data_IF_908578403094
#
_entry.id   IF_908578403094
#
_cell.length_a   1.000
_cell.length_b   1.000
_cell.length_c   1.000
_cell.angle_alpha   90.00
_cell.angle_beta   90.00
_cell.angle_gamma   90.00
#
_symmetry.space_group_name_H-M   'P 1'
#
loop_
_entity.id
_entity.type
_entity.pdbx_description
1 polymer ?
#
# COMPACT_ATOMS: atom_id res chain seq x y z
N UNK A 1 -0.23 32.96 17.38
CA UNK A 1 -1.11 32.37 17.65
C UNK A 1 -0.38 30.82 17.22
N UNK A 2 0.23 30.19 18.24
CA UNK A 2 1.22 29.12 17.80
C UNK A 2 0.17 27.89 18.38
N UNK A 3 0.26 27.34 16.76
CA UNK A 3 -0.71 25.79 16.71
C UNK A 3 0.07 24.94 17.87
N UNK A 4 -0.85 24.15 18.13
CA UNK A 4 -0.83 23.24 19.40
C UNK A 4 -1.31 21.96 18.51
N UNK A 5 -0.62 20.80 18.65
CA UNK A 5 -0.93 19.10 18.12
C UNK A 5 -0.63 18.72 19.59
N UNK A 6 -1.42 17.89 19.80
CA UNK A 6 -1.85 16.91 21.21
C UNK A 6 -1.97 15.72 20.43
N UNK A 7 -1.01 14.51 21.85
CA UNK A 7 -0.81 13.36 21.47
C UNK A 7 -1.30 12.74 22.93
N UNK A 8 -2.21 11.80 22.73
CA UNK A 8 -2.35 10.73 24.03
C UNK A 8 -1.65 9.72 24.14
N UNK A 9 -1.76 9.52 25.20
CA UNK A 9 -1.28 7.96 25.12
C UNK A 9 -1.92 7.08 26.83
N UNK A 10 -1.89 5.70 26.26
CA UNK A 10 -2.78 5.06 27.47
C UNK A 10 -1.59 5.03 28.75
N UNK A 11 -2.24 3.62 29.77
CA UNK A 11 -1.06 3.61 30.66
C UNK A 11 0.03 2.32 30.10
N UNK A 12 -0.11 1.99 29.03
CA UNK A 12 0.81 0.71 28.74
C UNK A 12 2.22 1.53 27.65
N UNK A 13 1.63 3.27 27.28
CA UNK A 13 2.40 3.83 26.43
C UNK A 13 2.39 4.18 24.97
N UNK A 14 1.04 3.40 24.60
CA UNK A 14 0.66 3.26 23.69
C UNK A 14 0.20 4.77 22.47
N UNK A 15 -0.01 5.27 22.06
CA UNK A 15 -0.54 6.34 21.63
C UNK A 15 -2.05 6.17 20.48
N UNK A 16 -2.62 6.35 21.69
CA UNK A 16 -4.28 6.22 21.92
C UNK A 16 -5.20 7.32 21.23
N UNK A 17 -4.61 8.71 20.58
CA UNK A 17 -5.41 9.52 20.22
C UNK A 17 -3.99 10.87 19.55
N UNK A 18 -4.75 11.45 18.90
CA UNK A 18 -4.01 12.70 18.54
C UNK A 18 -5.18 14.24 18.43
N UNK A 19 -4.96 15.29 18.97
CA UNK A 19 -5.33 16.32 18.75
C UNK A 19 -5.28 17.35 17.69
N UNK A 20 -5.71 17.62 16.59
CA UNK A 20 -4.96 18.71 15.93
C UNK A 20 -5.63 20.50 16.40
N UNK A 21 -4.90 21.25 15.65
CA UNK A 21 -5.13 22.96 16.34
C UNK A 21 -6.36 23.40 16.14
N UNK A 22 -7.13 23.03 15.50
CA UNK A 22 -9.08 23.00 15.33
C UNK A 22 -9.86 21.86 16.38
N UNK A 23 -8.86 21.43 17.32
CA UNK A 23 -9.82 20.21 18.19
C UNK A 23 -10.22 19.02 17.72
N UNK A 24 -10.17 19.00 16.31
CA UNK A 24 -10.33 17.47 15.93
C UNK A 24 -9.60 16.18 16.36
N UNK A 25 -9.88 14.93 16.59
CA UNK A 25 -9.42 13.82 17.27
C UNK A 25 -9.25 12.72 16.28
N UNK A 26 -8.11 12.26 16.31
CA UNK A 26 -7.76 11.18 15.12
C UNK A 26 -7.81 10.14 16.51
N UNK A 27 -8.53 8.95 16.68
CA UNK A 27 -8.26 7.88 17.62
C UNK A 27 -7.34 6.41 17.42
N UNK A 28 -7.14 6.14 18.09
CA UNK A 28 -6.21 4.41 17.83
C UNK A 28 -6.75 3.64 18.69
N UNK A 29 -7.14 2.32 18.49
CA UNK A 29 -7.25 1.47 19.51
C UNK A 29 -6.51 -0.11 18.82
N UNK A 30 -6.11 -0.58 20.17
CA UNK A 30 -4.83 -1.83 20.03
C UNK A 30 -5.54 -3.06 20.69
N UNK A 31 -5.27 -4.56 20.26
CA UNK A 31 -5.43 -5.56 21.07
C UNK A 31 -4.90 -5.65 22.14
N UNK A 32 -4.97 -6.57 22.60
CA UNK A 32 -4.07 -7.29 23.77
C UNK A 32 -2.58 -7.91 23.26
N UNK A 33 -2.55 -8.08 22.20
CA UNK A 33 -0.83 -8.29 21.42
C UNK A 33 -0.20 -6.65 20.58
N UNK A 34 -0.57 -5.74 20.98
CA UNK A 34 -0.70 -4.18 20.85
C UNK A 34 -0.31 -3.92 19.73
N UNK A 35 -1.47 -4.84 18.45
CA UNK A 35 -1.84 -4.52 17.49
C UNK A 35 -2.92 -3.69 17.17
N UNK A 36 -3.43 -2.75 16.07
CA UNK A 36 -3.85 -1.92 15.59
C UNK A 36 -4.51 -2.10 14.77
N UNK A 37 -6.70 -2.68 16.08
CA UNK A 37 -7.08 -3.36 15.53
C UNK A 37 -8.41 -2.31 15.18
N UNK A 38 -8.25 -0.63 15.09
CA UNK A 38 -9.42 0.33 14.80
C UNK A 38 -8.75 1.70 14.85
N UNK A 39 -8.68 2.45 13.87
CA UNK A 39 -8.54 3.82 13.95
C UNK A 39 -9.67 4.73 13.30
N UNK A 40 -9.69 6.34 13.81
CA UNK A 40 -10.79 6.70 13.48
C UNK A 40 -9.74 7.82 13.09
N UNK A 41 -10.15 8.60 11.90
CA UNK A 41 -10.02 10.02 10.85
C UNK A 41 -10.12 11.04 11.71
N UNK A 42 -9.21 12.07 11.96
CA UNK A 42 -10.01 13.57 11.97
C UNK A 42 -10.96 13.96 11.15
N UNK A 43 -11.66 12.97 10.01
CA UNK A 43 -12.76 12.99 9.30
C UNK A 43 -13.99 12.08 9.81
N UNK A 44 -13.66 11.45 10.96
CA UNK A 44 -14.59 10.49 11.83
C UNK A 44 -14.54 9.35 10.87
N UNK A 45 -13.86 8.86 9.73
CA UNK A 45 -13.59 7.67 9.02
C UNK A 45 -13.17 6.58 10.27
N UNK A 46 -13.82 5.23 10.29
CA UNK A 46 -13.80 4.56 10.72
C UNK A 46 -12.58 3.58 9.77
N UNK A 47 -11.64 2.56 10.32
CA UNK A 47 -10.99 2.01 10.04
C UNK A 47 -10.66 0.55 10.30
N UNK A 48 -11.60 -0.33 10.37
CA UNK A 48 -10.68 -2.14 11.40
C UNK A 48 -9.71 -2.69 10.86
N UNK A 49 -9.22 -3.51 11.71
CA UNK A 49 -8.21 -4.37 10.81
C UNK A 49 -8.17 -5.42 11.55
N UNK A 50 -7.91 -6.54 11.16
CA UNK A 50 -8.09 -8.27 11.58
C UNK A 50 -6.73 -8.80 11.05
N UNK A 51 -6.00 -9.76 11.93
CA UNK A 51 -4.87 -10.30 12.08
C UNK A 51 -5.37 -11.86 12.32
N UNK A 52 -4.02 -12.84 11.73
CA UNK A 52 -4.10 -13.65 11.55
C UNK A 52 -3.25 -14.57 13.18
N UNK A 53 -3.11 -15.69 12.97
CA UNK A 53 -2.24 -16.10 14.13
C UNK A 53 -0.73 -15.60 14.26
N UNK A 54 -0.08 -15.65 13.02
CA UNK A 54 0.91 -15.32 12.96
C UNK A 54 1.14 -13.57 13.04
N UNK A 55 0.06 -12.90 13.36
CA UNK A 55 0.48 -11.12 13.48
C UNK A 55 0.44 -10.48 11.76
N UNK A 56 0.12 -11.64 10.87
CA UNK A 56 0.03 -11.08 9.95
C UNK A 56 -1.65 -10.22 9.25
N UNK A 57 -1.60 -9.09 8.71
CA UNK A 57 -2.74 -8.25 8.29
C UNK A 57 -3.29 -9.02 7.32
N UNK A 58 -4.64 -9.45 7.70
CA UNK A 58 -5.41 -10.63 6.69
C UNK A 58 -7.15 -9.44 6.25
N UNK A 59 -7.00 -8.27 7.05
CA UNK A 59 -8.48 -7.53 6.53
C UNK A 59 -8.29 -6.30 7.05
N UNK A 60 -8.79 -5.72 6.40
CA UNK A 60 -8.93 -4.43 6.70
C UNK A 60 -11.15 -3.88 6.15
N UNK A 61 -11.02 -3.24 6.73
CA UNK A 61 -12.59 -2.94 6.55
C UNK A 61 -12.77 -1.24 6.67
N UNK A 62 -13.27 -0.38 5.66
CA UNK A 62 -13.05 0.93 6.22
C UNK A 62 -15.24 1.33 6.00
N UNK A 63 -15.50 2.13 6.71
CA UNK A 63 -16.58 2.50 7.48
C UNK A 63 -16.71 3.73 6.80
N UNK A 64 -18.29 4.26 6.55
CA UNK A 64 -18.39 5.60 6.67
C UNK A 64 -18.16 6.64 7.62
N UNK A 65 -18.18 7.80 7.23
CA UNK A 65 -17.60 9.06 8.06
C UNK A 65 -19.38 9.10 9.31
N UNK A 66 -19.41 8.26 9.65
CA UNK A 66 -19.65 8.59 11.06
C UNK A 66 -19.68 8.43 12.25
N UNK A 67 -19.56 10.11 12.69
CA UNK A 67 -18.78 10.53 14.14
C UNK A 67 -19.46 9.46 14.61
N UNK A 68 -20.63 9.20 15.04
CA UNK A 68 -21.71 8.50 16.19
C UNK A 68 -21.37 7.13 16.40
N UNK A 69 -20.92 7.27 15.00
CA UNK A 69 -20.60 5.27 15.17
C UNK A 69 -19.11 4.91 15.82
N UNK A 70 -18.09 5.93 14.79
CA UNK A 70 -17.11 5.82 15.42
C UNK A 70 -16.95 6.39 16.82
N UNK A 71 -17.44 7.45 17.23
CA UNK A 71 -17.57 7.30 18.71
C UNK A 71 -17.63 6.43 20.04
N UNK A 72 -18.72 5.81 19.21
CA UNK A 72 -19.33 4.74 20.03
C UNK A 72 -18.16 3.34 20.24
N UNK A 73 -18.05 3.17 18.97
CA UNK A 73 -16.68 1.77 18.57
C UNK A 73 -15.66 2.06 19.14
N UNK A 74 -14.89 3.51 18.98
CA UNK A 74 -13.88 3.84 19.90
C UNK A 74 -13.54 3.71 21.21
N UNK A 75 -15.02 4.29 21.24
CA UNK A 75 -15.28 4.29 23.04
C UNK A 75 -15.11 2.90 24.04
N UNK A 76 -15.91 2.42 23.20
CA UNK A 76 -15.83 0.59 23.36
C UNK A 76 -14.51 0.13 23.48
N UNK A 77 -13.75 0.37 22.16
CA UNK A 77 -12.22 -0.36 21.96
C UNK A 77 -11.14 0.35 22.75
N UNK A 78 -11.18 1.59 23.11
CA UNK A 78 -10.10 2.84 23.77
C UNK A 78 -10.49 2.63 25.32
N UNK A 79 -11.52 2.25 26.16
CA UNK A 79 -12.27 2.43 27.38
C UNK A 79 -11.71 1.26 28.34
N UNK A 80 -11.91 0.07 27.87
CA UNK A 80 -11.83 -1.38 28.52
C UNK A 80 -10.99 -1.64 29.39
N UNK A 81 -11.09 -1.92 30.56
CA UNK A 81 -9.96 -2.88 31.50
C UNK A 81 -9.79 -4.05 30.23
N UNK A 82 -9.58 -4.90 30.55
CA UNK A 82 -8.97 -6.29 29.27
C UNK A 82 -9.91 -6.87 29.59
N UNK A 83 -10.94 -7.28 28.45
CA UNK A 83 -11.79 -8.48 29.22
C UNK A 83 -11.10 -9.75 29.44
N UNK A 84 -11.67 -10.07 30.86
CA UNK A 84 -11.64 -11.52 31.29
C UNK A 84 -11.94 -12.70 30.25
N UNK A 85 -11.62 -13.34 30.10
CA UNK A 85 -11.16 -14.46 29.06
C UNK A 85 -12.67 -15.00 28.70
N UNK A 86 -14.11 -14.44 28.72
CA UNK A 86 -15.29 -14.40 28.30
C UNK A 86 -15.90 -13.36 28.20
N UNK A 87 -15.63 -12.07 27.37
CA UNK A 87 -15.97 -11.10 27.07
C UNK A 87 -16.00 -11.65 25.35
N UNK A 88 -17.02 -10.96 24.93
CA UNK A 88 -17.14 -11.60 23.33
C UNK A 88 -16.12 -10.77 22.32
N UNK A 89 -15.31 -10.92 21.32
CA UNK A 89 -14.20 -10.57 21.14
C UNK A 89 -14.95 -9.30 20.17
N UNK A 90 -13.91 -7.94 20.57
CA UNK A 90 -13.91 -6.89 19.77
C UNK A 90 -14.40 -6.51 18.17
N UNK A 91 -14.06 -7.94 17.48
CA UNK A 91 -14.76 -8.36 16.40
C UNK A 91 -16.11 -7.87 16.16
N UNK A 92 -16.96 -8.67 17.39
CA UNK A 92 -18.41 -8.74 16.84
C UNK A 92 -19.09 -7.15 17.11
N UNK A 93 -18.52 -6.44 17.49
CA UNK A 93 -19.00 -5.33 17.39
C UNK A 93 -18.62 -4.37 15.70
N UNK A 94 -17.63 -4.51 15.24
CA UNK A 94 -17.32 -4.05 14.02
C UNK A 94 -17.47 -5.25 12.92
N UNK A 95 -17.69 -6.27 12.98
CA UNK A 95 -18.70 -7.61 12.21
C UNK A 95 -20.06 -7.28 12.45
N UNK A 96 -20.69 -6.55 12.79
CA UNK A 96 -22.61 -6.38 12.71
C UNK A 96 -22.86 -5.39 12.35
N UNK A 97 -21.57 -4.30 11.74
CA UNK A 97 -21.30 -2.95 10.88
C UNK A 97 -21.59 -3.52 9.36
N UNK A 98 -21.99 -3.50 8.62
CA UNK A 98 -22.13 -3.14 7.11
C UNK A 98 -20.67 -1.93 6.77
N UNK A 99 -19.50 -2.52 6.54
CA UNK A 99 -18.49 -1.65 5.58
C UNK A 99 -18.58 -1.19 4.31
N UNK A 100 -18.40 0.45 3.70
CA UNK A 100 -18.37 0.57 2.84
C UNK A 100 -16.81 -0.32 1.90
N UNK A 101 -15.89 -0.70 2.62
CA UNK A 101 -14.56 -1.35 1.76
C UNK A 101 -14.16 -2.76 2.36
N UNK A 102 -14.14 -3.63 2.32
CA UNK A 102 -13.45 -4.62 2.61
C UNK A 102 -12.19 -4.86 1.62
N UNK A 103 -10.94 -5.23 2.02
CA UNK A 103 -9.89 -5.19 1.37
C UNK A 103 -8.97 -6.68 2.27
N UNK A 104 -8.64 -7.84 1.34
CA UNK A 104 -8.81 -8.90 2.16
C UNK A 104 -7.00 -8.89 1.24
N UNK A 105 -5.96 -9.84 2.39
CA UNK A 105 -4.42 -9.75 2.15
C UNK A 105 -4.17 -11.31 2.13
N UNK A 106 -3.99 -11.86 1.46
CA UNK A 106 -3.33 -13.23 1.24
C UNK A 106 -1.62 -13.20 1.27
N UNK A 107 -1.30 -13.73 2.08
CA UNK A 107 0.16 -14.13 1.97
C UNK A 107 1.12 -15.29 1.53
N UNK A 108 2.09 -15.30 1.15
CA UNK A 108 2.43 -16.88 1.21
C UNK A 108 3.25 -17.65 2.35
N UNK A 109 3.97 -18.51 2.62
CA UNK A 109 4.49 -19.11 3.58
C UNK A 109 5.72 -18.11 4.32
N UNK A 110 5.91 -17.48 3.32
CA UNK A 110 6.83 -16.41 4.42
C UNK A 110 6.52 -15.17 4.30
N UNK A 111 5.56 -14.83 4.59
CA UNK A 111 4.65 -13.55 4.94
C UNK A 111 4.69 -12.65 4.00
N UNK A 112 5.16 -13.31 2.59
CA UNK A 112 4.77 -11.89 1.39
C UNK A 112 3.55 -11.90 0.81
N UNK A 113 3.39 -10.48 0.64
CA UNK A 113 1.87 -10.32 0.28
C UNK A 113 1.67 -10.92 -0.93
N UNK A 114 0.94 -11.79 -1.91
CA UNK A 114 0.72 -12.53 -2.93
C UNK A 114 -0.79 -12.00 -3.75
N UNK A 115 -1.57 -11.54 -3.05
CA UNK A 115 -3.00 -11.50 -3.38
C UNK A 115 -3.89 -10.23 -2.55
N UNK A 116 -4.38 -9.37 -3.70
CA UNK A 116 -4.83 -8.36 -2.67
C UNK A 116 -7.29 -7.99 -3.45
N UNK A 117 -7.37 -8.26 -2.63
CA UNK A 117 -9.00 -8.39 -3.10
C UNK A 117 -9.80 -7.05 -2.41
N UNK A 118 -9.93 -6.18 -2.96
CA UNK A 118 -10.83 -5.22 -2.26
C UNK A 118 -12.23 -5.23 -2.90
N UNK A 119 -13.43 -5.21 -2.23
CA UNK A 119 -14.77 -5.17 -2.16
C UNK A 119 -15.16 -3.89 -1.95
N UNK A 120 -15.71 -2.68 -3.00
CA UNK A 120 -16.62 -1.76 -2.62
C UNK A 120 -17.86 -1.53 -3.32
N UNK A 121 -18.66 -2.16 -2.73
CA UNK A 121 -19.89 -1.91 -2.98
C UNK A 121 -20.11 -2.80 -4.24
N UNK A 122 -20.44 -2.28 -5.60
CA UNK A 122 -20.43 -3.58 -6.68
C UNK A 122 -19.16 -3.57 -7.67
N UNK A 123 -17.81 -3.09 -7.08
CA UNK A 123 -16.72 -2.92 -7.95
C UNK A 123 -15.48 -3.86 -6.84
N UNK A 124 -15.33 -4.71 -7.52
CA UNK A 124 -14.06 -5.71 -7.39
C UNK A 124 -12.65 -5.10 -7.84
N UNK A 125 -11.64 -4.77 -6.95
CA UNK A 125 -9.92 -4.79 -7.10
C UNK A 125 -9.40 -6.04 -6.68
N UNK A 126 -8.88 -6.97 -7.54
CA UNK A 126 -8.20 -8.01 -7.51
C UNK A 126 -6.71 -7.22 -7.86
N UNK A 127 -5.66 -7.74 -7.44
CA UNK A 127 -3.89 -7.71 -7.40
C UNK A 127 -3.14 -8.70 -7.15
N UNK A 128 -2.71 -9.19 -7.82
CA UNK A 128 -1.56 -10.31 -7.19
C UNK A 128 -0.15 -10.07 -8.03
N UNK A 129 0.43 -10.49 -6.96
CA UNK A 129 1.71 -10.14 -6.93
C UNK A 129 2.72 -11.94 -6.79
N UNK A 130 3.92 -11.40 -7.60
CA UNK A 130 4.93 -12.60 -7.76
C UNK A 130 6.14 -12.32 -7.70
N UNK A 131 7.29 -12.90 -6.75
CA UNK A 131 8.41 -12.66 -6.54
C UNK A 131 9.39 -14.04 -6.75
N UNK A 132 10.57 -13.61 -6.95
CA UNK A 132 12.01 -14.07 -7.18
C UNK A 132 12.00 -15.42 -5.89
N UNK A 133 13.42 -16.12 -6.11
CA UNK A 133 13.35 -16.41 -5.00
C UNK A 133 14.35 -16.23 -3.83
N UNK A 134 14.96 -14.99 -4.44
CA UNK A 134 15.50 -13.60 -3.66
C UNK A 134 14.52 -12.58 -2.51
N UNK A 135 13.35 -12.97 -2.85
CA UNK A 135 12.16 -12.37 -2.00
C UNK A 135 12.19 -11.02 -2.90
N UNK A 136 12.35 -10.47 -4.17
CA UNK A 136 12.52 -9.20 -4.92
C UNK A 136 10.70 -9.67 -5.41
N UNK A 137 10.25 -8.27 -5.35
CA UNK A 137 8.66 -8.50 -6.32
C UNK A 137 8.92 -8.08 -8.03
N UNK A 138 8.73 -9.40 -8.80
CA UNK A 138 9.20 -9.61 -10.03
C UNK A 138 8.01 -9.50 -10.81
N UNK A 139 6.72 -9.00 -10.26
CA UNK A 139 5.28 -9.10 -10.95
C UNK A 139 4.22 -8.26 -9.65
N UNK A 140 3.63 -7.26 -10.61
CA UNK A 140 2.14 -7.24 -10.21
C UNK A 140 1.28 -7.02 -10.92
N UNK A 141 -0.27 -7.66 -11.03
CA UNK A 141 -1.22 -7.73 -11.96
C UNK A 141 -2.69 -7.61 -11.41
N UNK A 142 -2.92 -6.97 -12.15
CA UNK A 142 -5.01 -6.83 -11.92
C UNK A 142 -5.26 -6.95 -13.77
N UNK A 143 -6.80 -6.90 -13.50
CA UNK A 143 -7.16 -6.98 -14.56
C UNK A 143 -7.54 -5.42 -15.78
N UNK A 144 -6.61 -4.62 -15.60
CA UNK A 144 -6.06 -3.20 -16.29
C UNK A 144 -4.66 -3.45 -16.42
N UNK A 145 -4.07 -3.49 -15.44
CA UNK A 145 -2.29 -3.31 -15.84
C UNK A 145 -1.67 -4.63 -15.28
N UNK A 146 -0.53 -4.91 -16.27
CA UNK A 146 0.73 -5.88 -15.58
C UNK A 146 2.21 -4.99 -15.48
N UNK A 147 2.60 -5.39 -14.65
CA UNK A 147 3.85 -4.40 -14.17
C UNK A 147 4.83 -5.64 -13.83
N UNK A 148 5.91 -5.30 -14.53
CA UNK A 148 7.42 -6.50 -14.26
C UNK A 148 8.27 -5.50 -13.73
N UNK A 149 9.03 -6.41 -13.38
CA UNK A 149 10.21 -5.62 -12.64
C UNK A 149 11.70 -6.56 -12.77
N UNK A 150 12.38 -5.86 -13.05
CA UNK A 150 13.89 -6.47 -13.37
C UNK A 150 14.83 -6.04 -12.11
N UNK A 151 15.72 -6.66 -11.81
CA UNK A 151 16.90 -6.62 -10.61
C UNK A 151 18.44 -6.81 -11.26
N UNK A 152 19.37 -5.72 -10.88
CA UNK A 152 20.46 -6.87 -11.24
C UNK A 152 20.68 -7.80 -9.49
N UNK A 153 22.05 -8.08 -10.31
CA UNK A 153 22.42 -9.08 -9.00
C UNK A 153 22.77 -8.93 -7.65
N UNK A 154 22.83 -7.24 -7.72
CA UNK A 154 22.80 -6.41 -6.04
C UNK A 154 21.40 -6.53 -5.66
N UNK A 155 20.56 -7.11 -6.33
CA UNK A 155 18.61 -6.53 -5.69
C UNK A 155 18.36 -5.53 -6.33
N UNK A 156 19.38 -4.13 -6.97
CA UNK A 156 18.83 -3.10 -7.24
C UNK A 156 17.74 -2.69 -8.44
N UNK A 157 16.52 -2.61 -8.13
CA UNK A 157 15.33 -2.71 -9.65
C UNK A 157 16.08 -1.96 -10.84
N UNK A 158 16.80 -2.04 -11.39
CA UNK A 158 17.32 -1.66 -13.27
C UNK A 158 15.95 -1.77 -14.25
N UNK A 159 14.94 -2.28 -14.33
CA UNK A 159 13.96 -1.92 -15.14
C UNK A 159 12.50 -2.40 -14.62
N UNK A 160 11.60 -1.33 -14.70
CA UNK A 160 9.84 -1.55 -15.06
C UNK A 160 9.69 -1.49 -16.20
N UNK A 161 8.78 -2.77 -16.04
CA UNK A 161 7.82 -2.90 -18.19
C UNK A 161 6.25 -2.64 -17.42
N UNK A 162 5.85 -2.05 -18.17
CA UNK A 162 4.18 -1.87 -17.88
C UNK A 162 3.36 -2.40 -19.13
N UNK A 163 2.61 -2.85 -18.97
CA UNK A 163 1.06 -3.34 -20.05
C UNK A 163 -0.17 -3.09 -19.80
N UNK A 164 -0.65 -2.51 -20.63
CA UNK A 164 -2.19 -2.84 -20.94
C UNK A 164 -3.10 -4.17 -21.06
N UNK A 165 -3.50 -4.49 -19.52
CA UNK A 165 -4.70 -5.40 -20.31
C UNK A 165 -5.53 -5.07 -21.43
N UNK A 166 -6.04 -5.46 -22.55
CA UNK A 166 -7.17 -4.90 -23.42
C UNK A 166 -8.42 -5.80 -22.46
N UNK A 167 -9.49 -4.91 -22.92
CA UNK A 167 -10.62 -5.67 -22.13
C UNK A 167 -11.11 -6.52 -22.95
N UNK A 168 -12.18 -7.23 -22.19
CA UNK A 168 -12.77 -8.35 -23.35
C UNK A 168 -13.35 -7.95 -24.83
N UNK A 169 -13.76 -6.83 -24.55
CA UNK A 169 -14.70 -6.10 -25.85
C UNK A 169 -13.32 -6.22 -27.05
N UNK A 170 -12.12 -5.34 -26.10
CA UNK A 170 -10.88 -4.89 -26.91
C UNK A 170 -10.61 -6.10 -27.92
N UNK A 171 -10.36 -7.70 -26.93
CA UNK A 171 -9.79 -9.04 -27.27
C UNK A 171 -10.69 -9.13 -28.30
N UNK A 172 -12.16 -9.59 -28.28
CA UNK A 172 -13.13 -9.99 -29.17
C UNK A 172 -12.96 -8.91 -30.46
N UNK A 173 -12.60 -8.05 -30.64
CA UNK A 173 -12.10 -7.08 -31.69
C UNK A 173 -11.44 -7.76 -32.52
N UNK A 174 -9.91 -7.99 -31.74
CA UNK A 174 -9.14 -8.20 -32.63
C UNK A 174 -8.53 -9.64 -32.87
N UNK A 175 -9.74 -10.67 -32.02
CA UNK A 175 -9.95 -11.80 -32.37
C UNK A 175 -8.85 -12.93 -31.91
N UNK A 176 -8.62 -12.05 -30.21
CA UNK A 176 -7.47 -12.52 -29.16
C UNK A 176 -8.08 -13.28 -28.57
N UNK A 177 -8.35 -14.44 -27.75
CA UNK A 177 -8.28 -14.60 -26.47
C UNK A 177 -8.61 -14.02 -25.36
N UNK A 178 -9.34 -14.16 -24.32
CA UNK A 178 -9.51 -13.56 -23.05
C UNK A 178 -8.53 -13.73 -22.22
N UNK A 179 -7.55 -12.84 -22.28
CA UNK A 179 -6.39 -12.66 -21.42
C UNK A 179 -6.86 -12.51 -19.68
N UNK A 180 -6.34 -13.89 -19.29
CA UNK A 180 -5.75 -13.89 -18.11
C UNK A 180 -4.73 -13.37 -17.57
N UNK A 181 -4.90 -12.45 -16.94
CA UNK A 181 -3.81 -11.53 -16.13
C UNK A 181 -2.84 -12.29 -14.91
N UNK A 182 -3.81 -13.24 -14.40
CA UNK A 182 -3.43 -14.29 -13.87
C UNK A 182 -2.00 -15.36 -14.09
N UNK A 183 -2.15 -15.34 -15.12
CA UNK A 183 -1.37 -15.90 -16.03
C UNK A 183 -0.01 -15.35 -16.38
N UNK A 184 1.28 -15.29 -16.06
CA UNK A 184 2.51 -14.68 -16.30
C UNK A 184 3.17 -15.09 -17.65
N UNK A 185 2.80 -16.27 -18.45
CA UNK A 185 3.33 -16.93 -19.45
C UNK A 185 2.31 -15.87 -20.35
N UNK A 186 1.20 -15.15 -20.29
CA UNK A 186 0.67 -14.81 -21.47
C UNK A 186 1.30 -13.50 -21.46
N UNK A 187 1.66 -12.84 -20.81
CA UNK A 187 1.92 -11.49 -20.79
C UNK A 187 3.22 -11.28 -21.84
N UNK A 188 4.10 -11.98 -22.05
CA UNK A 188 5.15 -11.98 -22.97
C UNK A 188 5.13 -12.39 -24.67
N UNK A 189 3.69 -13.24 -24.25
CA UNK A 189 3.75 -13.44 -25.69
C UNK A 189 2.35 -13.10 -26.56
N UNK A 190 1.69 -12.04 -25.80
CA UNK A 190 0.28 -11.72 -26.52
C UNK A 190 0.60 -9.99 -25.97
N UNK A 191 0.91 -9.21 -25.08
CA UNK A 191 0.49 -7.98 -24.97
C UNK A 191 2.24 -7.18 -25.23
N UNK A 192 1.69 -6.20 -26.18
CA UNK A 192 3.00 -5.14 -25.62
C UNK A 192 3.37 -4.45 -25.11
N UNK A 193 4.84 -4.38 -24.68
CA UNK A 193 5.18 -3.50 -23.89
C UNK A 193 4.26 -2.04 -23.90
N UNK A 194 3.49 -1.52 -23.37
CA UNK A 194 3.32 0.00 -23.19
C UNK A 194 4.35 1.02 -22.76
N UNK A 195 4.80 0.96 -21.77
CA UNK A 195 5.60 1.63 -21.07
C UNK A 195 7.24 1.09 -20.82
N UNK A 196 8.23 1.46 -20.68
CA UNK A 196 9.55 0.98 -19.83
C UNK A 196 9.98 2.19 -19.17
N UNK A 197 10.30 2.09 -17.79
CA UNK A 197 11.27 2.73 -17.01
C UNK A 197 12.62 2.15 -16.66
N UNK A 198 13.48 2.60 -17.59
CA UNK A 198 15.18 2.13 -16.73
C UNK A 198 16.01 2.90 -15.39
N UNK A 199 16.93 1.54 -14.96
CA UNK A 199 17.57 2.74 -13.44
C UNK A 199 19.03 2.28 -13.05
N UNK A 200 19.48 3.24 -13.63
CA UNK A 200 21.05 3.28 -13.80
C UNK A 200 21.80 3.32 -12.33
N UNK A 201 22.52 2.87 -12.13
CA UNK A 201 23.19 3.30 -10.35
C UNK A 201 24.66 3.00 -10.68
N UNK A 202 25.49 4.00 -9.70
CA UNK A 202 26.81 3.89 -9.05
C UNK A 202 27.48 2.91 -8.55
N UNK A 203 28.59 2.57 -8.56
CA UNK A 203 29.00 1.14 -7.66
C UNK A 203 29.02 1.60 -6.27
N UNK A 204 28.47 2.69 -5.65
CA UNK A 204 28.27 2.88 -4.16
C UNK A 204 26.32 2.44 -4.01
N UNK A 205 25.71 1.95 -4.85
CA UNK A 205 24.50 1.95 -5.42
C UNK A 205 23.89 3.13 -5.39
N UNK A 206 23.72 4.26 -5.48
CA UNK A 206 23.27 5.48 -5.49
C UNK A 206 22.61 5.66 -7.32
N UNK A 207 21.77 5.62 -7.18
CA UNK A 207 20.59 5.98 -8.56
C UNK A 207 21.01 7.01 -9.02
N UNK A 208 21.70 6.88 -10.31
CA UNK A 208 22.69 8.27 -11.38
C UNK A 208 21.67 8.72 -12.15
N UNK A 209 20.54 7.69 -12.98
CA UNK A 209 19.84 8.00 -13.89
C UNK A 209 18.13 7.28 -13.89
N UNK A 210 17.43 7.96 -14.31
CA UNK A 210 15.75 7.23 -14.18
C UNK A 210 15.77 7.53 -15.94
N UNK A 211 15.75 6.78 -16.78
CA UNK A 211 15.27 6.97 -18.04
C UNK A 211 13.78 6.63 -18.53
N UNK A 212 12.39 7.95 -18.84
CA UNK A 212 11.36 7.58 -18.83
C UNK A 212 11.27 6.99 -20.13
N UNK A 213 10.14 6.48 -20.36
CA UNK A 213 8.99 5.91 -21.15
C UNK A 213 9.59 6.63 -22.77
N UNK A 214 8.54 7.69 -22.62
CA UNK A 214 9.63 8.64 -24.24
C UNK A 214 10.87 8.94 -24.20
N UNK A 215 11.95 8.35 -23.54
CA UNK A 215 13.63 8.58 -23.87
C UNK A 215 14.07 9.66 -23.05
N UNK A 216 13.09 10.76 -22.29
CA UNK A 216 14.09 11.67 -21.33
C UNK A 216 14.38 11.12 -20.44
N UNK A 217 15.80 11.55 -19.70
CA UNK A 217 15.90 11.17 -18.95
C UNK A 217 16.79 11.95 -17.69
N UNK A 218 16.31 11.74 -16.38
CA UNK A 218 15.94 12.33 -15.26
C UNK A 218 17.50 12.01 -14.44
N UNK A 219 18.15 13.08 -14.46
CA UNK A 219 19.55 12.67 -14.27
C UNK A 219 20.05 13.28 -12.40
N UNK A 220 20.39 12.55 -11.27
CA UNK A 220 20.78 12.24 -10.27
C UNK A 220 22.56 12.86 -9.70
N UNK A 221 22.81 13.80 -9.27
CA UNK A 221 24.08 13.94 -8.93
C UNK A 221 24.23 14.20 -7.57
N UNK A 222 25.44 12.85 -6.71
CA UNK A 222 25.67 13.00 -6.16
C UNK A 222 26.86 13.49 -5.23
N UNK A 223 27.01 14.43 -3.98
CA UNK A 223 27.97 14.73 -3.52
C UNK A 223 28.35 13.73 -2.47
N UNK A 224 29.88 13.61 -2.56
CA UNK A 224 30.91 12.87 -0.86
C UNK A 224 30.06 11.39 -1.29
N UNK A 225 28.81 10.80 -0.21
CA UNK A 225 29.12 9.31 0.25
C UNK A 225 27.47 8.88 -0.19
N UNK A 226 26.89 9.88 -0.95
CA UNK A 226 25.70 9.50 -1.73
C UNK A 226 24.67 10.90 -0.99
N UNK A 227 25.30 11.76 -0.70
CA UNK A 227 24.33 13.24 -0.44
C UNK A 227 23.70 13.37 -1.91
N UNK A 228 22.49 13.54 -2.25
CA UNK A 228 21.72 14.08 -3.40
C UNK A 228 22.12 15.87 -3.80
N UNK A 229 22.88 15.97 -4.31
CA UNK A 229 22.85 17.53 -4.87
C UNK A 229 22.31 18.01 -5.85
N UNK A 230 21.58 17.77 -6.66
CA UNK A 230 21.32 17.80 -7.94
C UNK A 230 20.19 17.11 -9.11
N UNK A 231 19.30 17.49 -9.26
CA UNK A 231 18.24 16.70 -9.90
C UNK A 231 18.70 17.98 -11.24
N UNK A 232 18.82 16.99 -12.50
CA UNK A 232 18.46 17.46 -13.81
C UNK A 232 17.27 16.61 -14.67
N UNK A 233 16.59 16.97 -15.64
CA UNK A 233 15.68 16.72 -17.00
C UNK A 233 16.79 17.21 -17.82
N UNK A 234 16.81 15.53 -18.90
CA UNK A 234 17.68 15.89 -19.83
C UNK A 234 19.01 17.06 -19.03
N UNK A 235 19.47 17.70 -19.89
CA UNK A 235 20.53 18.85 -19.40
C UNK A 235 19.81 19.98 -18.70
N UNK A 236 18.75 19.82 -18.48
CA UNK A 236 17.50 21.02 -17.78
C UNK A 236 17.76 20.82 -15.59
N UNK A 237 18.26 21.40 -15.20
CA UNK A 237 18.48 21.49 -13.87
C UNK A 237 17.36 22.10 -13.52
N UNK A 238 16.11 21.01 -12.57
CA UNK A 238 14.94 20.58 -12.29
C UNK A 238 15.55 21.88 -10.57
N UNK A 239 16.79 21.10 -9.69
CA UNK A 239 16.77 21.24 -8.64
C UNK A 239 18.02 21.33 -8.03
N UNK A 240 18.83 22.15 -7.33
CA UNK A 240 20.15 22.01 -6.88
C UNK A 240 19.90 22.43 -5.62
N UNK A 241 20.54 21.18 -4.69
CA UNK A 241 20.45 21.34 -3.22
C UNK A 241 21.69 21.40 -2.50
N UNK A 242 21.44 22.92 -2.13
CA UNK A 242 22.73 23.73 -1.40
C UNK A 242 22.64 23.49 -0.42
N UNK A 243 23.09 23.06 0.56
CA UNK A 243 23.95 23.08 2.26
C UNK A 243 24.33 24.32 2.84
#
# INVERSE_FOLDING_TARGET
>A
MGHTFGYHYDKARRLVGLTNENGARYRFAYDVLDRLIAESGFDHKLTGYRYNAGNELVEQREFGDDASLAAKLMAQLGGQPVPKRDAAPLSDDLDSQTPLRITEFKRDILGRLIHTLARDNDKVQETAYQYDPDGNLVRAANRHSITCFDYNENGQLIARHQWKVPSKEENARNGLPETDWRDAQYDMLYLPVTETVRYHYDFNGNRTATVLPDGRQINYLYYGSGHLHQISLDDEVITDIER
#
